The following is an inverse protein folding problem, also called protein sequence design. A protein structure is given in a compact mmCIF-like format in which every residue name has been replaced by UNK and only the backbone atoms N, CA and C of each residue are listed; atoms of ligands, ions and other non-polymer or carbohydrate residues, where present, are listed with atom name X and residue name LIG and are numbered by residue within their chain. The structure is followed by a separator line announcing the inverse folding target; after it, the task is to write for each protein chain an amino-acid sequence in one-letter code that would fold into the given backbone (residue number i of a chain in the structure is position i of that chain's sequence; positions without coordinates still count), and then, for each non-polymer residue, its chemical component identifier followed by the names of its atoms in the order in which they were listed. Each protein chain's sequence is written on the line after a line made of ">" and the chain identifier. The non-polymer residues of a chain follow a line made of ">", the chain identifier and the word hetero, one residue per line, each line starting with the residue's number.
data_IF_321248883311
#
_entry.id   IF_321248883311
#
_cell.length_a   1.000
_cell.length_b   1.000
_cell.length_c   1.000
_cell.angle_alpha   90.00
_cell.angle_beta   90.00
_cell.angle_gamma   90.00
#
_symmetry.space_group_name_H-M   'P 1'
#
loop_
_entity.id
_entity.type
_entity.pdbx_description
1 polymer ?
#
# COMPACT_ATOMS: atom_id res chain seq x y z
N UNK A 1 19.42 7.49 -13.06
CA UNK A 1 20.01 7.52 -12.10
C UNK A 1 19.27 6.67 -11.13
N UNK A 2 20.21 5.16 -10.64
CA UNK A 2 19.32 4.74 -10.07
C UNK A 2 18.71 5.02 -8.73
N UNK A 3 17.27 4.11 -8.41
CA UNK A 3 16.96 4.82 -7.23
C UNK A 3 17.14 4.60 -6.13
N UNK A 4 17.12 3.26 -6.00
CA UNK A 4 18.21 2.01 -4.61
C UNK A 4 19.32 2.22 -5.36
N UNK A 5 20.34 2.57 -4.25
CA UNK A 5 21.63 2.54 -4.38
C UNK A 5 22.15 0.98 -4.02
N UNK A 6 22.93 0.22 -4.26
CA UNK A 6 23.83 -1.44 -4.67
C UNK A 6 23.88 -1.74 -2.92
N UNK A 7 23.85 -0.23 -2.06
CA UNK A 7 24.58 -0.66 -0.70
C UNK A 7 23.02 -0.75 0.16
N UNK A 8 21.98 -0.68 -0.40
CA UNK A 8 20.90 -1.05 0.14
C UNK A 8 20.19 -2.02 -0.64
N UNK A 9 20.44 -2.51 -1.49
CA UNK A 9 19.49 -4.23 -2.14
C UNK A 9 20.13 -5.22 -1.28
N UNK A 10 19.00 -5.68 -1.07
CA UNK A 10 18.94 -7.22 -0.59
C UNK A 10 19.38 -8.05 -1.75
N UNK A 11 20.34 -8.75 -1.58
CA UNK A 11 20.75 -9.52 -3.03
C UNK A 11 19.97 -10.75 -3.37
N UNK A 12 18.70 -11.10 -2.71
CA UNK A 12 17.76 -11.71 -2.81
C UNK A 12 16.57 -11.17 -3.58
N UNK A 13 16.60 -9.80 -3.60
CA UNK A 13 15.69 -9.18 -4.20
C UNK A 13 16.41 -8.75 -5.85
N UNK A 14 15.27 -9.06 -6.71
CA UNK A 14 15.43 -8.54 -8.27
C UNK A 14 14.56 -7.80 -8.14
N UNK A 15 15.01 -6.87 -9.33
CA UNK A 15 13.97 -5.98 -10.08
C UNK A 15 13.68 -6.68 -11.74
N UNK A 16 12.12 -6.60 -12.07
CA UNK A 16 11.79 -6.80 -13.21
C UNK A 16 10.55 -5.59 -14.05
N UNK A 17 10.72 -5.80 -15.14
CA UNK A 17 9.16 -4.73 -15.91
C UNK A 17 8.61 -5.56 -16.64
N UNK A 18 7.52 -5.74 -15.75
CA UNK A 18 6.35 -6.86 -16.03
C UNK A 18 5.56 -5.71 -16.80
N UNK A 19 5.20 -6.39 -18.19
CA UNK A 19 4.10 -5.77 -18.95
C UNK A 19 2.67 -6.27 -18.53
N UNK A 20 1.56 -5.64 -19.22
CA UNK A 20 0.16 -6.01 -18.40
C UNK A 20 -0.65 -5.64 -19.40
N UNK A 21 -1.63 -6.43 -19.85
CA UNK A 21 -2.63 -6.16 -21.05
C UNK A 21 -3.08 -5.25 -21.09
N UNK A 22 -3.40 -4.55 -20.45
CA UNK A 22 -3.58 -2.63 -20.84
C UNK A 22 -2.44 -2.06 -21.55
N UNK A 23 -1.54 -2.68 -21.26
CA UNK A 23 -0.11 -1.77 -22.47
C UNK A 23 0.80 -0.96 -20.95
N UNK A 24 0.22 -0.88 -19.63
CA UNK A 24 1.13 -0.45 -18.32
C UNK A 24 2.11 -1.57 -18.54
N UNK A 25 3.23 -1.29 -17.98
CA UNK A 25 4.85 -1.56 -17.38
C UNK A 25 4.72 -1.25 -16.39
N UNK A 26 4.62 -2.20 -15.34
CA UNK A 26 5.13 -1.85 -13.75
C UNK A 26 6.55 -3.09 -13.94
N UNK A 27 7.66 -1.29 -12.85
CA UNK A 27 8.65 -2.12 -12.78
C UNK A 27 8.08 -2.72 -11.26
N UNK A 28 8.48 -3.97 -10.87
CA UNK A 28 8.42 -4.83 -9.97
C UNK A 28 9.84 -5.84 -9.42
N UNK A 29 9.86 -5.24 -7.73
CA UNK A 29 10.51 -5.75 -6.97
C UNK A 29 10.14 -7.23 -6.60
N UNK A 30 11.11 -8.68 -6.55
CA UNK A 30 10.51 -9.44 -6.75
C UNK A 30 11.08 -10.68 -6.08
N UNK A 31 10.91 -11.81 -5.20
CA UNK A 31 12.04 -12.64 -4.29
C UNK A 31 10.94 -13.69 -4.19
N UNK A 32 11.94 -14.72 -4.43
CA UNK A 32 11.08 -16.16 -3.97
C UNK A 32 10.52 -16.67 -5.41
N UNK A 33 10.35 -18.23 -5.76
CA UNK A 33 9.37 -18.74 -6.41
C UNK A 33 8.50 -19.70 -6.44
N UNK A 34 7.39 -19.47 -5.06
CA UNK A 34 6.82 -20.26 -4.99
C UNK A 34 5.48 -20.32 -5.32
N UNK A 35 4.72 -21.07 -5.12
CA UNK A 35 3.02 -21.70 -6.20
C UNK A 35 2.26 -20.59 -5.44
N UNK A 36 2.64 -20.11 -4.15
CA UNK A 36 1.46 -19.07 -4.00
C UNK A 36 2.14 -17.59 -4.08
N UNK A 37 1.42 -16.39 -4.36
CA UNK A 37 1.97 -15.00 -4.94
C UNK A 37 1.41 -14.12 -3.61
N UNK A 38 2.04 -13.56 -2.95
CA UNK A 38 2.18 -12.57 -2.02
C UNK A 38 2.32 -11.24 -2.81
N UNK A 39 1.53 -10.15 -3.05
CA UNK A 39 1.67 -9.14 -3.51
C UNK A 39 1.54 -8.08 -2.38
N UNK A 40 2.74 -6.85 -2.95
CA UNK A 40 2.69 -5.77 -1.69
C UNK A 40 2.79 -4.44 -2.36
N UNK A 41 1.96 -3.57 -1.97
CA UNK A 41 1.30 -2.01 -2.26
C UNK A 41 1.72 -1.49 -1.42
N UNK A 42 3.04 -0.77 -1.98
CA UNK A 42 3.31 0.79 -1.45
C UNK A 42 2.35 1.83 -0.96
N UNK A 43 2.75 2.72 -0.12
CA UNK A 43 1.65 4.01 -0.14
C UNK A 43 2.43 5.08 -0.15
N UNK A 44 1.83 5.86 0.02
CA UNK A 44 2.22 7.46 -0.29
C UNK A 44 3.18 7.99 0.53
N UNK A 45 4.27 8.27 0.69
CA UNK A 45 5.12 8.68 -0.98
C UNK A 45 6.51 8.05 -0.56
N UNK A 46 5.82 6.27 -0.63
CA UNK A 46 6.97 5.41 -0.90
C UNK A 46 7.63 4.99 -1.91
N UNK A 47 8.07 3.36 -2.19
CA UNK A 47 8.47 2.96 -3.29
C UNK A 47 8.47 1.42 -2.67
N UNK A 48 8.48 0.20 -3.83
CA UNK A 48 8.52 -1.27 -3.61
C UNK A 48 9.74 -1.27 -2.34
N UNK A 49 10.55 -0.59 -2.77
CA UNK A 49 11.56 -0.45 -1.94
C UNK A 49 11.01 -0.85 -0.15
N UNK A 50 9.98 -0.28 0.15
CA UNK A 50 9.47 -0.30 1.62
C UNK A 50 9.48 -1.77 2.25
N UNK A 51 9.35 -2.29 1.11
CA UNK A 51 9.24 -3.80 1.36
C UNK A 51 10.21 -4.84 1.40
N UNK A 52 11.39 -4.61 1.76
CA UNK A 52 12.83 -4.77 1.68
C UNK A 52 12.67 -6.00 2.36
N UNK A 53 12.46 -6.21 3.76
CA UNK A 53 12.37 -6.64 4.89
C UNK A 53 11.44 -7.46 4.72
N UNK A 54 9.72 -7.27 4.16
CA UNK A 54 9.28 -8.23 3.95
C UNK A 54 9.18 -9.78 2.12
N UNK A 55 9.94 -9.06 1.67
CA UNK A 55 10.27 -9.58 0.47
C UNK A 55 10.78 -11.36 0.65
N UNK A 56 11.79 -11.14 1.34
CA UNK A 56 13.14 -12.05 1.75
C UNK A 56 12.39 -13.37 2.56
N UNK A 57 11.58 -12.68 3.55
CA UNK A 57 10.78 -13.19 4.35
C UNK A 57 9.27 -14.03 3.86
N UNK A 58 8.78 -13.67 2.75
CA UNK A 58 7.78 -14.15 2.37
C UNK A 58 8.43 -15.05 1.58
N UNK A 59 9.45 -14.63 0.76
CA UNK A 59 10.04 -15.42 -0.38
C UNK A 59 10.78 -16.80 0.61
N UNK A 60 11.41 -16.91 1.97
CA UNK A 60 11.72 -18.20 3.29
C UNK A 60 9.88 -18.76 3.61
N UNK A 61 9.13 -18.17 3.48
CA UNK A 61 7.77 -18.77 3.51
C UNK A 61 7.26 -19.50 2.14
N UNK A 62 7.54 -19.63 1.08
CA UNK A 62 7.29 -20.68 -0.20
C UNK A 62 6.50 -19.60 -0.72
N UNK A 63 6.71 -18.15 -0.58
CA UNK A 63 5.75 -16.88 -2.00
C UNK A 63 6.74 -17.30 -3.09
N UNK A 64 6.39 -16.65 -4.08
CA UNK A 64 6.53 -15.95 -5.05
C UNK A 64 6.01 -14.05 -4.20
N UNK A 65 7.46 -13.39 -3.82
CA UNK A 65 6.67 -12.56 -2.97
C UNK A 65 7.35 -11.41 -4.59
N UNK A 66 6.08 -10.69 -4.71
CA UNK A 66 5.81 -9.00 -5.22
C UNK A 66 5.83 -7.94 -4.91
N UNK A 67 6.54 -6.36 -4.95
CA UNK A 67 6.53 -5.26 -4.75
C UNK A 67 6.56 -4.81 -5.89
N UNK A 68 5.24 -4.70 -6.60
CA UNK A 68 5.25 -3.59 -7.47
C UNK A 68 5.77 -1.88 -7.39
N UNK A 69 6.28 -0.85 -7.62
CA UNK A 69 5.93 0.15 -7.68
C UNK A 69 4.77 0.44 -8.93
N UNK A 70 3.52 1.30 -7.49
CA UNK A 70 2.32 1.73 -8.07
C UNK A 70 2.52 2.64 -9.30
N UNK A 71 0.99 2.53 -10.12
CA UNK A 71 1.45 3.20 -11.17
C UNK A 71 2.31 4.95 -11.12
N UNK A 72 2.89 5.08 -11.51
CA UNK A 72 3.57 6.38 -11.58
C UNK A 72 4.58 6.76 -10.94
N UNK A 73 4.94 5.14 -10.09
CA UNK A 73 5.99 5.45 -9.22
C UNK A 73 6.86 4.56 -9.70
N UNK A 74 8.55 4.94 -9.54
CA UNK A 74 9.38 4.38 -9.92
C UNK A 74 9.30 4.20 -11.56
N UNK A 75 9.89 3.64 -12.15
CA UNK A 75 9.90 3.37 -13.59
C UNK A 75 8.72 3.14 -14.15
N UNK A 76 7.73 2.14 -13.14
CA UNK A 76 6.06 1.81 -13.36
C UNK A 76 5.44 3.28 -14.69
N UNK A 77 5.21 2.86 -15.36
CA UNK A 77 4.18 3.31 -16.40
C UNK A 77 3.28 4.32 -15.75
N UNK A 78 3.59 6.07 -16.65
CA UNK A 78 3.09 6.99 -15.20
C UNK A 78 1.88 8.10 -16.27
N UNK A 79 0.85 7.36 -16.45
CA UNK A 79 -0.02 8.35 -17.03
C UNK A 79 0.02 9.71 -16.85
N UNK A 80 -0.92 10.91 -17.66
CA UNK A 80 -1.07 11.84 -17.22
C UNK A 80 -1.95 12.36 -16.79
N UNK A 81 -3.31 11.88 -17.39
CA UNK A 81 -4.25 12.07 -17.15
C UNK A 81 -4.63 11.83 -15.68
N UNK A 82 -5.77 13.23 -14.88
CA UNK A 82 -5.83 12.39 -13.28
C UNK A 82 -6.74 11.22 -13.33
N UNK A 83 -7.76 11.06 -14.08
CA UNK A 83 -8.66 9.99 -14.75
C UNK A 83 -8.25 8.78 -14.29
N UNK A 84 -6.74 9.00 -15.07
CA UNK A 84 -6.22 7.80 -14.83
C UNK A 84 -5.59 7.08 -13.52
N UNK A 85 -5.85 7.94 -12.58
CA UNK A 85 -5.48 7.67 -11.00
C UNK A 85 -6.58 7.16 -10.09
N UNK A 86 -7.75 6.48 -10.98
CA UNK A 86 -9.18 6.40 -10.39
C UNK A 86 -9.10 4.66 -9.61
N UNK A 87 -9.31 5.10 -8.49
CA UNK A 87 -9.63 3.47 -7.95
C UNK A 87 -9.46 2.55 -8.15
N UNK A 88 -10.50 2.71 -9.48
CA UNK A 88 -11.25 1.64 -10.39
C UNK A 88 -9.59 1.12 -11.12
N UNK A 89 -8.82 2.29 -11.36
CA UNK A 89 -7.80 1.57 -12.49
C UNK A 89 -6.85 1.72 -11.47
N UNK A 90 -6.62 1.62 -10.31
CA UNK A 90 -5.36 1.20 -9.68
C UNK A 90 -5.89 0.32 -9.10
N UNK A 91 -7.00 -0.66 -8.93
CA UNK A 91 -7.46 -2.19 -8.65
C UNK A 91 -6.94 -3.21 -9.96
N UNK A 92 -7.60 -2.22 -10.91
CA UNK A 92 -7.40 -3.51 -12.27
C UNK A 92 -5.99 -3.07 -12.17
N UNK A 93 -4.73 -2.15 -12.33
CA UNK A 93 -3.32 -2.82 -12.05
C UNK A 93 -2.98 -3.67 -11.41
N UNK A 94 -3.76 -4.07 -10.09
CA UNK A 94 -3.43 -4.86 -9.20
C UNK A 94 -4.30 -6.34 -9.60
N UNK A 95 -5.19 -6.32 -10.75
CA UNK A 95 -5.75 -7.66 -11.32
C UNK A 95 -5.07 -8.19 -11.94
N UNK A 96 -4.40 -7.42 -13.05
CA UNK A 96 -3.29 -7.66 -14.43
C UNK A 96 -2.02 -7.92 -13.70
N UNK A 97 -1.85 -7.14 -12.88
CA UNK A 97 -0.26 -7.93 -11.94
C UNK A 97 -0.19 -9.67 -11.50
N UNK A 98 -2.05 -9.75 -10.82
CA UNK A 98 -1.65 -11.21 -10.20
C UNK A 98 -2.10 -12.09 -11.95
N UNK A 99 -2.56 -11.19 -12.48
CA UNK A 99 -2.82 -12.49 -13.88
C UNK A 99 -1.47 -12.51 -14.53
N UNK A 100 -0.74 -11.15 -14.14
CA UNK A 100 0.68 -11.77 -15.54
C UNK A 100 1.43 -12.88 -14.31
N UNK A 101 1.26 -12.55 -12.97
CA UNK A 101 2.16 -13.77 -12.28
C UNK A 101 2.24 -15.03 -12.18
N UNK A 102 0.77 -15.55 -12.89
CA UNK A 102 0.13 -17.02 -13.48
C UNK A 102 0.03 -17.70 -11.93
N UNK A 103 0.00 -16.97 -10.93
CA UNK A 103 -0.61 -17.72 -9.72
C UNK A 103 -1.95 -18.03 -9.42
N UNK A 104 -2.29 -18.87 -9.13
CA UNK A 104 -3.66 -19.24 -8.41
C UNK A 104 -3.96 -18.67 -7.27
N UNK A 105 -3.29 -18.93 -6.32
CA UNK A 105 -3.44 -18.47 -4.50
C UNK A 105 -2.41 -17.06 -4.80
N UNK A 106 -3.05 -15.97 -3.97
CA UNK A 106 -2.88 -14.71 -3.86
C UNK A 106 -3.18 -14.48 -2.20
N UNK A 107 -2.11 -14.19 -1.72
CA UNK A 107 -1.97 -13.28 -0.79
C UNK A 107 -1.45 -11.80 -0.90
N UNK A 108 -2.87 -10.91 -0.91
CA UNK A 108 -3.16 -9.62 -0.77
C UNK A 108 -2.28 -8.76 -0.26
N UNK A 109 -1.39 -7.40 0.52
CA UNK A 109 -0.77 -7.21 1.07
C UNK A 109 -0.77 -5.64 0.60
N UNK A 110 -1.31 -4.73 2.05
CA UNK A 110 -1.08 -3.45 1.34
C UNK A 110 -0.81 -2.40 2.52
N UNK A 111 -0.53 -1.30 2.44
CA UNK A 111 0.00 0.11 3.19
C UNK A 111 -0.26 1.02 2.70
N UNK A 112 -1.01 2.06 3.35
CA UNK A 112 -1.42 3.58 3.07
C UNK A 112 -2.61 3.07 2.04
N UNK A 113 -2.11 3.79 0.57
CA UNK A 113 -2.95 4.05 -0.82
C UNK A 113 -2.86 2.64 -1.00
N UNK A 114 -1.42 1.28 -1.07
CA UNK A 114 -1.67 0.68 -1.09
C UNK A 114 -2.60 -0.41 -0.22
N UNK A 115 -2.77 -0.18 1.18
CA UNK A 115 -4.14 -1.07 1.59
C UNK A 115 -5.60 -0.19 1.33
N UNK A 116 -5.56 0.97 0.96
CA UNK A 116 -7.03 1.21 0.22
C UNK A 116 -7.44 1.14 -1.17
N UNK A 117 -6.14 0.23 -1.48
CA UNK A 117 -6.41 -0.38 -3.06
C UNK A 117 -7.05 -1.85 -2.83
N UNK A 118 -6.17 -2.46 -1.82
CA UNK A 118 -6.58 -4.15 -1.21
C UNK A 118 -7.63 -3.97 -0.78
N UNK A 119 -8.03 -3.21 0.42
CA UNK A 119 -9.31 -3.11 0.75
C UNK A 119 -10.57 -3.28 -0.20
N UNK A 120 -10.51 -2.09 -1.21
CA UNK A 120 -11.56 -2.07 -2.32
C UNK A 120 -11.28 -3.43 -3.24
N UNK A 121 -10.15 -3.80 -3.53
CA UNK A 121 -9.91 -5.36 -4.31
C UNK A 121 -10.84 -6.38 -3.74
N UNK A 122 -10.65 -6.06 -2.33
CA UNK A 122 -11.50 -7.36 -1.73
C UNK A 122 -12.89 -6.96 -1.52
N UNK A 123 -13.13 -6.10 -1.23
CA UNK A 123 -14.55 -5.65 -1.36
C UNK A 123 -15.26 -6.24 -2.84
N UNK A 124 -14.67 -5.73 -3.58
CA UNK A 124 -15.28 -6.05 -4.92
C UNK A 124 -15.21 -7.37 -5.55
N UNK A 125 -14.39 -7.99 -4.86
CA UNK A 125 -14.16 -9.58 -4.90
C UNK A 125 -13.93 -9.61 -6.56
N UNK A 126 -12.91 -8.56 -7.00
CA UNK A 126 -11.79 -8.64 -8.08
C UNK A 126 -11.52 -9.76 -9.05
N UNK A 127 -10.72 -10.58 -7.95
CA UNK A 127 -10.23 -12.23 -8.38
C UNK A 127 -10.22 -12.60 -6.90
N UNK A 128 -10.36 -14.00 -6.60
CA UNK A 128 -10.02 -14.72 -5.58
C UNK A 128 -8.77 -14.67 -5.13
N UNK A 129 -8.99 -14.23 -3.40
CA UNK A 129 -7.54 -14.20 -2.53
C UNK A 129 -7.59 -14.75 -1.60
N UNK A 130 -6.82 -15.96 -0.62
CA UNK A 130 -6.38 -16.55 -0.11
C UNK A 130 -6.63 -16.20 1.16
N UNK A 131 -5.56 -14.71 1.47
CA UNK A 131 -5.62 -13.73 2.48
C UNK A 131 -5.56 -12.32 2.06
N UNK A 132 -6.24 -11.45 2.62
CA UNK A 132 -5.56 -9.96 2.87
C UNK A 132 -4.97 -9.58 4.38
N UNK A 133 -3.64 -8.55 3.83
CA UNK A 133 -3.19 -8.28 4.77
C UNK A 133 -3.07 -6.70 4.68
N UNK A 134 -3.62 -5.81 5.65
CA UNK A 134 -3.35 -4.13 5.46
C UNK A 134 -2.54 -4.06 6.51
N UNK A 135 -2.15 -2.48 6.20
CA UNK A 135 -1.14 -1.65 7.09
C UNK A 135 -1.52 -0.51 7.34
N UNK A 136 -1.82 0.33 8.42
CA UNK A 136 -2.06 1.35 8.71
C UNK A 136 -3.14 2.26 7.90
N UNK A 137 -4.26 1.84 7.28
CA UNK A 137 -5.15 2.08 6.16
C UNK A 137 -6.47 1.73 6.83
N UNK A 138 -7.23 2.38 7.43
CA UNK A 138 -8.07 1.54 7.82
C UNK A 138 -9.28 1.17 6.76
N UNK A 139 -10.27 0.62 6.97
CA UNK A 139 -11.54 -0.13 6.00
C UNK A 139 -12.10 1.17 5.54
N UNK A 140 -12.54 1.24 4.75
CA UNK A 140 -13.16 2.73 3.88
C UNK A 140 -14.31 3.02 4.53
N UNK A 141 -15.34 1.96 4.75
CA UNK A 141 -16.80 2.51 5.53
C UNK A 141 -16.07 3.12 6.94
N UNK A 142 -15.47 1.93 7.85
CA UNK A 142 -14.95 2.19 8.96
C UNK A 142 -14.25 3.67 9.11
N UNK A 143 -13.25 4.13 8.36
CA UNK A 143 -13.18 5.29 7.66
C UNK A 143 -13.96 6.26 8.10
N UNK A 144 -15.33 6.35 6.90
CA UNK A 144 -16.56 7.22 6.89
C UNK A 144 -16.86 7.10 8.68
N UNK A 145 -17.08 5.94 8.99
CA UNK A 145 -18.12 5.94 9.93
C UNK A 145 -17.37 6.71 11.00
N UNK A 146 -16.55 7.00 11.37
CA UNK A 146 -15.41 6.96 12.99
C UNK A 146 -14.89 8.30 12.41
N UNK A 147 -14.82 8.76 11.16
CA UNK A 147 -14.36 10.34 11.15
C UNK A 147 -15.02 11.18 11.59
N UNK A 148 -13.76 12.02 12.23
CA UNK A 148 -14.18 13.02 13.15
C UNK A 148 -13.16 14.38 12.73
N UNK A 149 -13.71 15.86 13.46
CA UNK A 149 -12.44 16.92 13.35
C UNK A 149 -11.68 16.43 13.87
N UNK A 150 -11.31 15.68 15.09
CA UNK A 150 -9.39 15.13 15.01
C UNK A 150 -8.40 14.56 13.61
N UNK A 151 -9.09 14.26 12.91
CA UNK A 151 -8.92 13.18 11.69
C UNK A 151 -9.09 14.37 10.22
N UNK A 152 -10.04 15.04 10.62
CA UNK A 152 -10.12 15.93 9.58
C UNK A 152 -8.67 17.03 9.80
N UNK A 153 -8.26 16.92 10.69
CA UNK A 153 -6.93 18.39 10.83
C UNK A 153 -5.88 17.58 10.84
N UNK A 154 -5.90 16.08 10.79
CA UNK A 154 -4.65 14.85 10.07
C UNK A 154 -4.68 15.06 8.77
N UNK A 155 -5.76 14.85 8.32
CA UNK A 155 -5.67 14.68 6.90
C UNK A 155 -6.13 16.34 5.99
N UNK A 156 -5.50 17.28 6.40
CA UNK A 156 -5.44 19.01 5.99
C UNK A 156 -4.89 18.64 4.55
N UNK A 157 -3.70 17.52 4.45
CA UNK A 157 -2.99 17.73 3.09
C UNK A 157 -3.55 17.26 2.14
N UNK A 158 -4.58 16.10 2.16
CA UNK A 158 -5.77 16.05 1.08
C UNK A 158 -6.09 16.72 0.37
N UNK A 159 -6.98 17.95 0.78
CA UNK A 159 -7.17 18.96 0.68
C UNK A 159 -6.38 19.88 -0.11
N UNK A 160 -5.38 20.19 0.02
CA UNK A 160 -3.92 21.15 -0.37
C UNK A 160 -3.62 20.88 -1.42
N UNK A 161 -3.54 18.99 -1.48
CA UNK A 161 -3.14 18.36 -2.66
C UNK A 161 -4.55 18.22 -3.97
N UNK A 162 -5.49 19.00 -3.96
CA UNK A 162 -6.16 19.04 -4.51
C UNK A 162 -6.30 20.25 -5.19
N UNK A 163 -5.21 21.84 -5.08
CA UNK A 163 -4.99 22.67 -5.36
C UNK A 163 -3.98 22.59 -6.59
N UNK A 164 -4.46 22.67 -7.71
CA UNK A 164 -3.18 22.75 -9.41
C UNK A 164 -2.17 23.04 -9.27
N UNK A 165 -1.15 22.72 -9.63
CA UNK A 165 0.24 22.87 -9.57
C UNK A 165 1.30 23.19 -8.57
N UNK A 166 0.59 23.97 -7.63
CA UNK A 166 1.20 24.35 -6.26
C UNK A 166 1.98 23.13 -5.12
N UNK A 167 0.74 22.35 -5.04
CA UNK A 167 1.60 20.76 -4.54
C UNK A 167 3.22 20.33 -4.91
N UNK A 168 2.70 20.14 -6.01
CA UNK A 168 3.99 19.44 -6.71
C UNK A 168 5.23 20.37 -6.75
N UNK A 169 4.66 21.84 -6.41
CA UNK A 169 5.99 22.86 -6.41
C UNK A 169 6.82 22.47 -5.46
N UNK A 170 5.83 22.86 -5.02
CA UNK A 170 6.12 23.16 -2.87
C UNK A 170 6.79 22.08 -2.44
N UNK A 171 6.41 20.43 -2.81
CA UNK A 171 6.54 19.25 -2.51
C UNK A 171 7.81 18.99 -3.13
N UNK A 172 8.28 19.52 -4.35
CA UNK A 172 9.58 19.22 -5.45
C UNK A 172 10.68 20.02 -5.40
N UNK A 173 10.44 21.26 -4.54
CA UNK A 173 11.47 21.99 -3.91
C UNK A 173 12.69 21.09 -3.60
N UNK A 174 13.88 21.38 -3.58
CA UNK A 174 15.05 20.98 -3.19
C UNK A 174 15.49 19.49 -3.26
N UNK A 175 14.84 18.95 -4.48
CA UNK A 175 15.12 17.52 -4.90
C UNK A 175 13.90 16.63 -3.68
N UNK A 176 12.93 17.11 -3.44
CA UNK A 176 11.83 16.34 -2.72
C UNK A 176 12.49 16.17 -0.97
N UNK A 177 13.03 17.51 -0.73
CA UNK A 177 13.37 18.12 0.48
C UNK A 177 11.83 17.73 1.83
N UNK A 178 10.80 18.19 0.83
CA UNK A 178 9.30 17.87 1.95
C UNK A 178 9.15 16.55 1.95
N UNK A 179 9.52 15.69 1.04
CA UNK A 179 9.30 13.86 1.40
C UNK A 179 10.24 13.20 2.43
N UNK A 180 11.22 14.32 2.37
CA UNK A 180 12.62 13.74 3.27
C UNK A 180 11.79 14.61 4.44
N UNK A 181 11.72 15.54 4.98
CA UNK A 181 11.07 15.78 5.92
C UNK A 181 9.95 15.12 6.56
N UNK A 182 9.20 14.96 6.02
CA UNK A 182 8.16 14.09 5.90
C UNK A 182 8.33 12.75 6.92
N UNK A 183 9.42 11.84 6.38
CA UNK A 183 10.10 10.85 7.02
C UNK A 183 10.84 10.78 8.32
N UNK A 184 11.68 11.79 7.96
CA UNK A 184 12.26 12.18 9.41
C UNK A 184 11.51 12.74 10.26
N UNK A 185 10.12 13.49 10.34
CA UNK A 185 9.29 13.85 11.39
C UNK A 185 8.06 13.28 11.55
N UNK A 186 8.40 11.70 11.09
CA UNK A 186 6.67 11.13 11.02
C UNK A 186 7.37 9.90 11.80
N UNK A 187 8.16 8.86 11.54
CA UNK A 187 8.97 8.32 12.35
C UNK A 187 8.96 8.15 13.98
N UNK A 188 9.22 6.94 14.54
CA UNK A 188 9.16 6.45 15.70
C UNK A 188 10.48 5.78 16.06
N UNK A 189 11.34 5.77 14.61
CA UNK A 189 12.44 4.73 14.66
C UNK A 189 13.15 5.12 13.81
N UNK A 190 14.26 6.52 14.44
CA UNK A 190 15.01 6.72 13.62
C UNK A 190 16.16 6.09 12.67
N UNK A 191 16.34 4.81 13.34
CA UNK A 191 17.54 3.80 12.75
C UNK A 191 17.04 3.46 11.47
N UNK A 192 15.17 3.36 11.32
CA UNK A 192 14.78 2.58 10.29
C UNK A 192 14.69 3.74 9.09
N UNK A 193 15.29 5.08 9.34
CA UNK A 193 15.44 5.90 8.34
C UNK A 193 16.17 6.71 8.13
N UNK A 194 17.76 5.74 7.99
CA UNK A 194 19.27 7.00 7.99
C UNK A 194 18.89 7.71 6.30
N UNK A 195 19.73 8.79 6.24
CA UNK A 195 19.48 9.68 5.40
C UNK A 195 20.00 8.85 3.82
N UNK A 196 20.63 7.58 3.91
CA UNK A 196 20.64 7.22 2.74
C UNK A 196 18.79 6.10 1.88
N UNK A 197 18.35 5.70 3.33
CA UNK A 197 16.87 5.10 2.90
C UNK A 197 15.89 6.30 2.64
N UNK A 198 15.81 7.59 2.85
CA UNK A 198 15.45 9.17 2.92
C UNK A 198 15.81 9.27 1.43
N UNK A 199 16.69 9.05 1.02
CA UNK A 199 17.09 9.49 -0.14
C UNK A 199 16.69 9.07 -1.32
N UNK A 200 16.51 7.35 -1.16
CA UNK A 200 15.36 6.81 -1.86
C UNK A 200 14.32 7.26 -2.34
N UNK A 201 13.36 7.36 -0.96
CA UNK A 201 12.40 7.71 -1.10
C UNK A 201 11.74 9.25 -2.15
N UNK A 202 13.08 10.42 -1.79
CA UNK A 202 13.44 12.06 -2.51
C UNK A 202 13.84 11.41 -3.49
N UNK A 203 14.53 10.59 -4.43
CA UNK A 203 15.02 10.35 -5.74
C UNK A 203 13.81 9.73 -6.54
N UNK A 204 13.06 9.02 -5.82
CA UNK A 204 11.54 8.34 -6.81
C UNK A 204 10.52 9.73 -6.84
N UNK A 205 10.85 10.53 -5.81
CA UNK A 205 10.12 11.65 -5.94
C UNK A 205 10.20 13.27 -6.73
N UNK A 206 11.68 12.73 -7.14
CA UNK A 206 12.29 13.84 -8.17
C UNK A 206 12.10 13.33 -8.98
N UNK A 207 11.81 12.30 -9.94
CA UNK A 207 11.70 11.89 -11.23
C UNK A 207 10.69 12.55 -12.02
N UNK A 208 10.81 12.99 -13.08
CA UNK A 208 10.13 14.02 -14.25
C UNK A 208 8.93 13.48 -13.85
N UNK A 209 8.02 14.18 -13.46
CA UNK A 209 6.56 13.79 -13.44
C UNK A 209 6.09 12.80 -12.24
N UNK A 210 6.86 12.07 -11.26
CA UNK A 210 6.76 11.54 -10.21
C UNK A 210 5.33 12.27 -9.21
N UNK A 211 6.16 12.71 -9.16
CA UNK A 211 4.96 14.06 -7.88
C UNK A 211 3.89 14.04 -8.04
N UNK A 212 3.62 14.48 -9.57
CA UNK A 212 2.68 14.73 -10.17
C UNK A 212 1.56 13.73 -10.15
N UNK A 213 2.22 12.30 -10.56
CA UNK A 213 1.45 11.25 -10.57
C UNK A 213 1.23 10.57 -9.13
N UNK A 214 1.62 10.74 -7.93
CA UNK A 214 2.12 10.61 -6.78
C UNK A 214 0.69 11.27 -5.73
N UNK A 215 0.55 12.77 -6.11
CA UNK A 215 -0.57 13.58 -6.09
C UNK A 215 -1.62 12.72 -6.99
N UNK A 216 -1.72 12.74 -8.24
CA UNK A 216 -2.97 12.46 -8.38
C UNK A 216 -3.85 11.36 -7.80
N UNK A 217 -2.95 10.50 -7.61
CA UNK A 217 -4.04 9.10 -6.37
C UNK A 217 -4.83 10.07 -5.56
N UNK A 218 -4.53 11.16 -5.02
CA UNK A 218 -5.78 11.70 -4.04
C UNK A 218 -6.12 12.61 -4.70
N UNK A 219 -6.07 13.02 -6.00
CA UNK A 219 -6.89 14.11 -6.89
C UNK A 219 -7.81 12.69 -7.85
N UNK A 220 -7.34 11.61 -8.03
CA UNK A 220 -8.03 10.59 -8.84
C UNK A 220 -9.15 10.12 -8.21
N UNK A 221 -9.62 10.11 -6.59
CA UNK A 221 -10.09 9.40 -5.94
C UNK A 221 -11.46 9.61 -6.57
N UNK A 222 -11.70 10.64 -6.67
CA UNK A 222 -13.37 11.43 -7.17
C UNK A 222 -13.86 10.51 -8.07
N UNK A 223 -13.07 10.18 -9.24
CA UNK A 223 -13.61 9.72 -10.28
C UNK A 223 -14.17 8.43 -9.65
N UNK A 224 -15.43 8.04 -9.97
CA UNK A 224 -16.26 7.00 -9.64
C UNK A 224 -16.88 7.08 -7.94
N UNK A 225 -16.87 7.90 -7.45
CA UNK A 225 -16.85 8.02 -6.26
C UNK A 225 -18.15 7.82 -5.56
N UNK A 226 -18.96 8.71 -6.39
CA UNK A 226 -20.46 8.98 -6.56
C UNK A 226 -21.25 7.23 -6.35
N UNK A 227 -20.55 6.58 -7.48
CA UNK A 227 -20.90 4.98 -7.85
C UNK A 227 -20.91 4.24 -6.67
N UNK A 228 -19.71 4.57 -6.04
CA UNK A 228 -19.09 3.95 -4.89
C UNK A 228 -20.14 3.98 -3.88
N UNK A 229 -20.14 4.99 -3.24
CA UNK A 229 -20.91 5.95 -2.10
C UNK A 229 -22.15 5.29 -2.27
N UNK A 230 -22.98 5.74 -3.25
CA UNK A 230 -24.42 4.97 -3.59
C UNK A 230 -24.55 3.88 -3.50
N UNK A 231 -23.63 2.57 -4.06
CA UNK A 231 -23.68 1.23 -3.27
C UNK A 231 -23.08 0.81 -1.88
N UNK A 232 -22.20 1.53 -1.49
CA UNK A 232 -22.01 1.56 -0.12
C UNK A 232 -23.40 1.44 0.74
N UNK A 233 -23.98 3.27 0.31
CA UNK A 233 -25.40 3.57 1.16
C UNK A 233 -26.15 2.72 1.27
N UNK A 234 -26.24 1.66 0.14
CA UNK A 234 -27.54 0.87 -0.07
C UNK A 234 -27.01 -0.53 0.18
N UNK A 235 -26.20 -0.41 1.06
CA UNK A 235 -25.54 -2.14 1.52
C UNK A 235 -25.53 -3.37 0.56
N UNK A 236 -24.86 -2.67 -0.37
CA UNK A 236 -24.82 -3.01 -2.22
C UNK A 236 -23.36 -4.66 -2.06
N UNK A 237 -22.66 -4.22 -0.69
CA UNK A 237 -21.37 -5.13 -0.61
C UNK A 237 -21.42 -5.86 0.61
N UNK A 238 -21.12 -7.35 0.55
CA UNK A 238 -21.17 -8.46 1.58
C UNK A 238 -20.12 -7.89 2.02
N UNK A 239 -19.42 -8.61 2.92
CA UNK A 239 -18.93 -8.59 4.21
C UNK A 239 -17.76 -9.18 3.50
N UNK A 240 -16.37 -8.59 3.53
CA UNK A 240 -15.10 -9.38 3.12
C UNK A 240 -15.09 -11.07 3.84
N UNK A 241 -15.11 -11.85 3.08
CA UNK A 241 -15.31 -13.36 3.51
C UNK A 241 -13.70 -13.71 4.45
N UNK A 242 -13.06 -13.41 3.13
CA UNK A 242 -11.39 -13.86 3.59
C UNK A 242 -10.38 -13.49 4.63
N UNK A 243 -9.60 -14.77 5.23
CA UNK A 243 -8.97 -13.87 6.29
C UNK A 243 -8.38 -13.00 6.10
N UNK A 244 -8.53 -11.67 7.30
CA UNK A 244 -7.87 -10.29 6.89
C UNK A 244 -7.00 -10.07 8.44
N UNK A 245 -5.92 -9.75 8.05
CA UNK A 245 -4.96 -9.27 8.89
C UNK A 245 -5.23 -7.77 8.97
N UNK A 246 -5.45 -6.67 9.93
CA UNK A 246 -4.76 -5.73 10.04
C UNK A 246 -3.93 -5.68 11.08
N UNK A 247 -2.39 -4.97 10.75
CA UNK A 247 -1.64 -4.49 11.77
C UNK A 247 -1.94 -2.72 11.88
N UNK A 248 -1.70 -2.04 12.60
CA UNK A 248 -1.58 -0.94 12.91
C UNK A 248 -0.34 -0.23 14.01
N UNK A 249 0.40 0.66 13.67
CA UNK A 249 1.15 1.43 14.24
C UNK A 249 0.37 2.65 15.10
N UNK A 250 0.30 2.15 16.93
CA UNK A 250 -0.51 3.39 17.12
C UNK A 250 0.10 4.68 17.66
N UNK A 251 0.99 5.06 16.99
CA UNK A 251 1.90 6.35 16.57
C UNK A 251 1.42 6.94 15.69
N UNK A 252 0.27 6.69 14.99
CA UNK A 252 0.69 7.09 13.64
C UNK A 252 -0.24 8.52 13.43
N UNK A 253 0.34 9.53 12.83
CA UNK A 253 0.80 11.16 12.89
C UNK A 253 -0.45 11.37 11.52
N UNK A 254 -1.17 10.55 10.59
CA UNK A 254 -1.96 10.49 9.72
C UNK A 254 -3.42 9.93 9.67
N UNK A 255 -3.36 9.36 10.30
CA UNK A 255 -4.14 8.07 10.59
C UNK A 255 -4.30 7.37 11.49
N UNK A 256 -6.02 7.96 12.73
CA UNK A 256 -6.26 8.12 14.38
C UNK A 256 -6.50 5.75 14.39
N UNK A 257 -6.05 5.52 14.91
CA UNK A 257 -6.63 4.37 15.56
C UNK A 257 -7.85 3.64 15.37
N UNK A 258 -8.72 4.82 15.69
CA UNK A 258 -10.03 5.15 15.94
C UNK A 258 -10.94 4.78 14.57
N UNK A 259 -10.09 4.87 13.77
CA UNK A 259 -10.75 4.69 12.26
C UNK A 259 -10.88 3.13 12.21
N UNK A 260 -10.87 2.05 12.81
CA UNK A 260 -10.31 1.01 12.54
C UNK A 260 -11.87 0.16 13.40
N UNK A 261 -12.19 0.88 13.99
CA UNK A 261 -13.41 0.50 15.35
C UNK A 261 -14.44 -0.39 14.59
N UNK A 262 -14.75 0.09 13.64
CA UNK A 262 -15.99 -0.36 12.78
C UNK A 262 -15.48 -1.70 11.76
N UNK A 263 -14.31 -1.86 11.52
CA UNK A 263 -13.59 -2.59 10.68
C UNK A 263 -14.44 -4.29 10.51
N UNK A 264 -15.18 -4.42 11.59
CA UNK A 264 -15.55 -5.87 12.23
C UNK A 264 -16.76 -6.05 11.44
N UNK A 265 -17.54 -4.41 11.23
CA UNK A 265 -18.47 -5.26 10.51
C UNK A 265 -18.70 -5.14 9.18
N UNK A 266 -17.68 -5.11 8.25
CA UNK A 266 -17.39 -5.36 7.43
C UNK A 266 -16.44 -6.20 6.74
N UNK A 267 -15.92 -7.24 7.67
CA UNK A 267 -14.65 -8.04 7.64
C UNK A 267 -15.01 -9.11 8.46
N UNK A 268 -15.66 -10.41 7.98
CA UNK A 268 -15.96 -11.81 9.01
C UNK A 268 -14.95 -12.29 9.45
N UNK A 269 -13.53 -12.37 9.16
CA UNK A 269 -12.94 -13.09 9.74
C UNK A 269 -11.57 -11.94 9.95
N UNK A 270 -11.77 -10.86 10.70
CA UNK A 270 -10.47 -9.89 11.04
C UNK A 270 -10.10 -10.24 12.24
N UNK A 271 -8.62 -10.37 12.01
CA UNK A 271 -7.30 -10.46 13.57
C UNK A 271 -6.59 -8.71 13.18
N UNK A 272 -7.29 -8.22 14.32
CA UNK A 272 -6.44 -6.74 13.96
C UNK A 272 -5.09 -7.04 15.27
N UNK A 273 -3.76 -6.39 15.09
CA UNK A 273 -3.01 -6.36 15.87
C UNK A 273 -2.14 -4.62 15.64
N UNK A 274 -2.38 -4.34 17.22
CA UNK A 274 -1.55 -2.63 17.07
C UNK A 274 -0.33 -2.79 17.95
N UNK A 275 0.50 -2.09 17.11
CA UNK A 275 1.93 -2.12 17.41
C UNK A 275 1.99 -0.48 18.58
N UNK A 276 2.51 -0.74 19.80
CA UNK A 276 2.60 0.87 20.57
C UNK A 276 4.37 0.95 19.66
N UNK A 277 4.26 2.38 19.90
CA UNK A 277 5.77 2.82 19.78
C UNK A 277 5.74 2.75 18.28
N UNK A 278 4.67 2.43 17.17
CA UNK A 278 5.24 2.59 16.12
C UNK A 278 4.22 3.16 15.14
N UNK A 279 4.50 3.98 14.09
CA UNK A 279 4.08 5.17 13.84
C UNK A 279 3.31 4.28 12.17
N UNK A 280 2.94 5.37 11.41
CA UNK A 280 2.23 5.30 9.73
C UNK A 280 3.39 4.16 9.22
N UNK A 281 4.74 4.14 9.54
CA UNK A 281 5.82 3.55 8.21
C UNK A 281 5.72 1.88 9.58
N UNK A 282 4.97 1.26 9.78
CA UNK A 282 5.33 0.37 10.91
C UNK A 282 6.18 -0.95 10.21
N UNK A 283 6.13 -1.17 8.65
CA UNK A 283 7.14 -2.58 8.03
C UNK A 283 8.13 -2.17 7.97
N UNK A 284 8.27 -0.99 8.76
CA UNK A 284 10.05 -0.44 8.16
C UNK A 284 10.56 -0.75 9.79
N UNK A 285 10.22 0.42 10.93
CA UNK A 285 9.80 0.64 11.87
C UNK A 285 9.78 -0.42 12.75
N UNK A 286 9.09 -1.69 12.47
CA UNK A 286 9.29 -2.38 13.41
C UNK A 286 9.19 -3.93 12.10
N UNK A 287 10.01 -4.05 11.44
CA UNK A 287 10.41 -5.07 10.53
C UNK A 287 9.88 -6.52 10.73
N UNK A 288 10.37 -6.75 12.35
CA UNK A 288 10.55 -8.45 13.01
C UNK A 288 9.31 -8.29 13.27
N UNK A 289 8.80 -7.36 14.07
CA UNK A 289 7.68 -7.94 14.69
C UNK A 289 6.08 -7.51 13.88
N UNK A 290 6.37 -7.22 12.70
CA UNK A 290 5.17 -7.18 11.69
C UNK A 290 5.64 -8.44 10.89
N UNK A 291 6.93 -9.06 10.73
CA UNK A 291 7.22 -10.17 9.72
C UNK A 291 6.53 -11.17 10.92
N UNK A 292 6.90 -11.36 11.89
CA UNK A 292 6.23 -12.68 13.04
C UNK A 292 4.75 -12.39 12.70
N UNK A 293 4.10 -11.25 12.80
CA UNK A 293 2.39 -11.24 12.67
C UNK A 293 2.40 -11.87 11.42
N UNK A 294 3.16 -11.28 9.91
CA UNK A 294 2.06 -12.12 8.89
C UNK A 294 2.82 -13.64 8.72
N UNK A 295 4.17 -14.03 9.14
CA UNK A 295 4.65 -15.77 9.39
C UNK A 295 3.34 -16.02 10.16
N UNK A 296 2.73 -15.53 11.15
CA UNK A 296 1.91 -16.18 11.97
C UNK A 296 0.56 -16.36 11.47
N UNK A 297 -0.30 -15.06 10.75
CA UNK A 297 -0.92 -15.74 9.60
C UNK A 297 -1.17 -16.48 8.57
N UNK A 298 -0.10 -16.37 8.01
CA UNK A 298 -0.15 -16.98 6.99
C UNK A 298 0.06 -18.47 6.77
N UNK A 299 0.60 -18.90 8.06
CA UNK A 299 1.20 -20.40 8.49
C UNK A 299 -0.29 -21.03 9.36
N UNK A 300 -0.95 -20.12 9.77
CA UNK A 300 -2.24 -20.80 10.50
C UNK A 300 -2.69 -21.82 9.57
N UNK A 301 -2.67 -23.09 10.37
CA UNK A 301 -3.36 -24.20 9.47
C UNK A 301 -4.66 -24.54 10.08
N UNK A 302 -5.60 -23.55 10.50
CA UNK A 302 -6.77 -23.30 10.87
C UNK A 302 -7.52 -22.50 9.72
N UNK A 303 -6.92 -21.58 9.61
CA UNK A 303 -7.06 -20.78 8.13
C UNK A 303 -7.20 -21.51 6.83
N UNK A 304 -5.73 -22.36 6.78
CA UNK A 304 -5.88 -23.43 5.59
C UNK A 304 -7.13 -24.46 5.15
N UNK A 305 -7.62 -24.97 6.49
CA UNK A 305 -8.46 -25.87 6.70
C UNK A 305 -10.09 -25.04 6.34
N UNK A 306 -10.11 -23.46 6.30
CA UNK A 306 -11.57 -23.32 5.58
C UNK A 306 -11.42 -23.30 4.15
N UNK A 307 -10.65 -23.31 3.95
CA UNK A 307 -10.31 -22.36 2.29
C UNK A 307 -9.82 -23.64 1.09
N UNK A 308 -10.37 -25.12 1.83
CA UNK A 308 -10.22 -26.00 1.17
C UNK A 308 -11.92 -26.88 0.63
#
# INVERSE_FOLDING_TARGET
>A
MEIVPDSLKDPEIRTSMINVGSGMTFEVDHCGNGDELAICLHGFPEHSFSWRYQLPMLAKLGFTAWAPNLRGYGNTSRPSAVKDYSLSALVEDVAQLIVASEKKKVTLIGHDWGGFIAWEFATLNRLPLERLIVRNCPHPRSFLESFEWSQLRKSWYMFFFQIPWIPEYLTGLKKGLAIGRLFEKTNRNSAAFPPEVIEVYKRNASQPGALKAMINFYRGWRYGSFDRERKWRNNQFEPIAIPTLLIWGEEDDFLEKKLTVSTHKYVADLRTRFLSGASHWVQQERPDEVNDLIEEFVTDTELTARID
#
